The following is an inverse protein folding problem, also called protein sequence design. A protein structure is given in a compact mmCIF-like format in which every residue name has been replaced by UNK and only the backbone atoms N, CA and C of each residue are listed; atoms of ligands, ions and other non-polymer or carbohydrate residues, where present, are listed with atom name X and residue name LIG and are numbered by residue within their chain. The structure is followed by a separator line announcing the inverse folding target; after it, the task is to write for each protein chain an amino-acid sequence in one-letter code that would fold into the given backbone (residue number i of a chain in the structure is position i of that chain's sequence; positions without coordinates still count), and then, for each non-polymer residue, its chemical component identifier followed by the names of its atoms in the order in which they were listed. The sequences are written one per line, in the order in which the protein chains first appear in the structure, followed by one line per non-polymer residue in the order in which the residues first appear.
data_IF_425015167214
#
_entry.id   IF_425015167214
#
_cell.length_a   1.000
_cell.length_b   1.000
_cell.length_c   1.000
_cell.angle_alpha   90.00
_cell.angle_beta   90.00
_cell.angle_gamma   90.00
#
_symmetry.space_group_name_H-M   'P 1'
#
loop_
_entity.id
_entity.type
_entity.pdbx_description
1 polymer ?
#
# COMPACT_ATOMS: atom_id res chain seq x y z
N UNK A 1 16.22 1.84 -11.69
CA UNK A 1 15.86 1.81 -10.17
C UNK A 1 14.89 2.97 -10.00
N UNK A 2 14.12 2.77 -8.92
CA UNK A 2 13.18 3.76 -8.60
C UNK A 2 13.58 4.86 -7.91
N UNK A 3 13.57 6.22 -8.40
CA UNK A 3 13.94 7.39 -8.01
C UNK A 3 12.85 7.92 -6.79
N UNK A 4 11.46 8.21 -7.30
CA UNK A 4 10.70 8.23 -6.20
C UNK A 4 9.30 7.80 -6.66
N UNK A 5 8.15 8.03 -5.66
CA UNK A 5 6.68 7.51 -5.69
C UNK A 5 5.89 9.12 -5.70
N UNK A 6 4.82 8.93 -6.17
CA UNK A 6 3.72 9.70 -6.01
C UNK A 6 2.39 8.48 -5.91
N UNK A 7 1.96 8.70 -4.22
CA UNK A 7 1.33 8.67 -3.76
C UNK A 7 -0.08 9.11 -2.84
N UNK A 8 -1.61 8.64 -3.77
CA UNK A 8 -3.18 9.17 -3.19
C UNK A 8 -3.55 8.42 -3.40
N UNK A 9 -3.72 8.49 -1.97
CA UNK A 9 -4.26 6.91 -0.89
C UNK A 9 -6.11 7.94 -0.21
N UNK A 10 -7.23 7.60 -1.23
CA UNK A 10 -8.49 8.36 -0.75
C UNK A 10 -8.15 9.87 -1.04
N UNK A 11 -7.62 10.30 -2.03
CA UNK A 11 -7.30 11.78 -2.43
C UNK A 11 -6.36 12.44 -1.20
N UNK A 12 -5.99 11.80 -0.63
CA UNK A 12 -4.57 12.05 0.30
C UNK A 12 -3.42 12.34 -0.20
N UNK A 13 -2.50 12.89 -0.38
CA UNK A 13 -1.09 12.49 -0.81
C UNK A 13 -0.10 12.17 0.36
N UNK A 14 0.25 11.34 -0.21
CA UNK A 14 1.27 10.70 0.99
C UNK A 14 2.81 11.21 0.18
N UNK A 15 3.25 11.96 1.45
CA UNK A 15 4.58 12.61 0.70
C UNK A 15 6.06 11.70 1.66
N UNK A 16 7.11 11.96 1.50
CA UNK A 16 8.08 11.32 1.92
C UNK A 16 8.59 9.91 1.88
N UNK A 17 7.65 9.11 0.98
CA UNK A 17 7.91 7.79 0.68
C UNK A 17 9.30 7.26 0.51
N UNK A 18 9.52 6.35 1.36
CA UNK A 18 11.00 5.25 0.82
C UNK A 18 10.88 4.53 0.44
N UNK A 19 9.88 3.50 0.93
CA UNK A 19 9.76 2.18 0.14
C UNK A 19 8.29 1.96 -0.04
N UNK A 20 8.47 1.11 -1.06
CA UNK A 20 6.81 0.47 -1.24
C UNK A 20 7.35 -1.23 -2.00
N UNK A 21 6.35 -1.56 -1.01
CA UNK A 21 6.47 -3.37 -1.58
C UNK A 21 4.92 -4.02 -2.09
N UNK A 22 4.72 -4.50 -2.90
CA UNK A 22 3.77 -4.71 -3.58
C UNK A 22 3.75 -6.71 -3.85
N UNK A 23 3.11 -6.98 -3.13
CA UNK A 23 2.91 -8.64 -2.58
C UNK A 23 1.56 -9.19 -3.19
N UNK A 24 1.76 -10.29 -3.91
CA UNK A 24 0.81 -11.85 -4.48
C UNK A 24 0.77 -12.66 -4.25
N UNK A 25 0.00 -13.14 -3.17
CA UNK A 25 0.13 -14.79 -2.24
C UNK A 25 -0.84 -15.47 -2.57
N UNK A 26 -0.59 -16.92 -3.10
CA UNK A 26 -1.49 -17.75 -3.03
C UNK A 26 -1.47 -18.63 -1.72
N UNK A 27 -2.21 -18.52 -0.33
CA UNK A 27 -2.38 -18.92 0.60
C UNK A 27 -2.05 -20.53 0.36
N UNK A 28 -1.57 -21.20 1.79
CA UNK A 28 -1.63 -22.92 1.59
C UNK A 28 -1.76 -23.16 2.79
N UNK A 29 -2.16 -24.84 3.20
CA UNK A 29 -1.99 -24.97 4.23
C UNK A 29 -0.74 -25.59 4.50
N UNK A 30 -0.66 -26.44 5.57
CA UNK A 30 0.87 -26.58 6.11
C UNK A 30 0.83 -27.64 5.55
N UNK A 31 0.12 -28.59 4.95
CA UNK A 31 0.71 -29.29 3.90
C UNK A 31 0.83 -29.20 2.45
N UNK A 32 0.55 -27.82 2.38
CA UNK A 32 0.92 -27.23 0.97
C UNK A 32 -0.44 -26.82 0.04
N UNK A 33 -1.42 -27.36 0.27
CA UNK A 33 -2.67 -27.76 -0.24
C UNK A 33 -3.46 -26.07 -0.49
N UNK A 34 -3.62 -25.85 -1.69
CA UNK A 34 -3.97 -24.01 -2.07
C UNK A 34 -5.17 -23.80 -0.99
N UNK A 35 -5.63 -22.83 -0.68
CA UNK A 35 -6.55 -22.39 0.08
C UNK A 35 -6.65 -20.73 -0.82
N UNK A 36 -8.07 -20.17 -0.10
CA UNK A 36 -9.06 -19.51 -1.10
C UNK A 36 -8.04 -18.12 -0.06
N UNK A 37 -7.23 -16.97 -1.61
CA UNK A 37 -7.38 -15.89 -0.49
C UNK A 37 -8.34 -15.79 -0.61
N UNK A 38 -8.31 -14.16 0.53
CA UNK A 38 -8.75 -13.20 1.37
C UNK A 38 -8.95 -11.70 1.18
N UNK A 39 -7.59 -11.59 0.27
CA UNK A 39 -7.50 -10.40 -0.61
C UNK A 39 -6.47 -10.79 -1.82
N UNK A 40 -6.48 -10.09 -2.59
CA UNK A 40 -5.98 -10.12 -4.00
C UNK A 40 -4.68 -9.72 -3.65
N UNK A 41 -4.01 -8.57 -2.91
CA UNK A 41 -2.72 -8.31 -2.80
C UNK A 41 -2.85 -7.66 -1.98
N UNK A 42 -1.34 -7.33 -1.11
CA UNK A 42 -0.79 -6.30 -0.05
C UNK A 42 -0.18 -5.67 -0.55
N UNK A 43 -0.21 -3.94 0.00
CA UNK A 43 0.75 -3.08 -0.40
C UNK A 43 1.08 -2.72 0.90
N UNK A 44 2.57 -2.32 0.94
CA UNK A 44 2.92 -1.87 2.47
C UNK A 44 3.93 -0.55 1.95
N UNK A 45 3.65 0.69 2.82
CA UNK A 45 4.40 2.02 2.43
C UNK A 45 4.95 2.39 3.91
N UNK A 46 6.41 2.46 3.07
CA UNK A 46 7.50 3.23 4.50
C UNK A 46 7.54 4.53 3.71
N UNK A 47 7.19 5.25 4.74
CA UNK A 47 7.69 6.82 4.61
C UNK A 47 8.40 7.36 5.86
N UNK A 48 9.13 8.40 5.51
CA UNK A 48 9.36 9.49 7.03
C UNK A 48 8.44 10.07 7.03
N UNK A 49 8.02 10.07 8.53
CA UNK A 49 7.03 10.97 9.21
C UNK A 49 7.61 11.80 10.36
N UNK A 50 9.14 12.22 10.18
CA UNK A 50 9.26 13.05 11.31
C UNK A 50 9.17 14.12 11.45
N UNK A 51 8.10 14.77 10.77
CA UNK A 51 7.49 16.38 10.79
C UNK A 51 5.89 16.03 10.71
N UNK A 52 5.10 15.27 9.74
CA UNK A 52 4.00 14.62 9.41
C UNK A 52 3.52 13.69 9.51
N UNK A 53 3.57 12.74 10.36
CA UNK A 53 2.83 11.41 10.53
C UNK A 53 1.19 11.70 10.02
N UNK A 54 0.58 10.73 9.17
CA UNK A 54 -0.66 10.86 8.95
C UNK A 54 -1.46 9.91 9.76
N UNK A 55 -1.90 10.50 10.60
CA UNK A 55 -2.48 9.33 11.53
C UNK A 55 -4.08 9.71 11.94
N UNK A 56 -4.77 11.19 11.34
CA UNK A 56 -5.68 11.07 11.79
C UNK A 56 -6.71 10.63 10.35
N UNK A 57 -6.32 10.56 9.09
CA UNK A 57 -7.12 10.40 7.70
C UNK A 57 -6.69 8.60 7.81
N UNK A 58 -5.27 8.08 8.09
CA UNK A 58 -5.64 6.42 7.69
C UNK A 58 -5.75 5.83 9.60
N UNK A 59 -4.63 6.19 10.40
CA UNK A 59 -3.94 5.26 11.14
C UNK A 59 -5.31 4.91 12.10
N UNK A 60 -5.99 6.23 12.63
CA UNK A 60 -6.99 5.56 13.51
C UNK A 60 -8.03 5.23 12.60
N UNK A 61 -8.19 5.19 11.72
CA UNK A 61 -9.36 4.26 11.06
C UNK A 61 -9.02 2.91 10.90
N UNK A 62 -8.07 2.08 11.41
CA UNK A 62 -7.89 0.61 11.06
C UNK A 62 -8.36 0.13 12.11
N UNK A 63 -8.68 0.82 13.32
CA UNK A 63 -9.41 0.40 14.63
C UNK A 63 -11.08 0.83 14.74
N UNK A 64 -11.15 1.21 13.67
CA UNK A 64 -12.79 1.78 13.41
C UNK A 64 -13.68 0.83 13.08
N UNK A 65 -14.91 0.65 13.18
CA UNK A 65 -16.34 -0.23 12.88
C UNK A 65 -16.16 -0.42 11.32
N UNK A 66 -14.62 -0.62 10.81
CA UNK A 66 -14.50 -0.79 9.35
C UNK A 66 -14.62 -0.09 8.05
N UNK A 67 -15.00 1.41 8.21
CA UNK A 67 -15.82 1.95 7.19
C UNK A 67 -14.99 3.06 7.06
N UNK A 68 -14.08 3.70 7.70
CA UNK A 68 -12.79 4.98 7.88
C UNK A 68 -11.91 4.26 6.98
N UNK A 69 -11.08 3.36 7.50
CA UNK A 69 -10.64 2.10 7.15
C UNK A 69 -10.30 2.10 5.51
N UNK A 70 -11.46 1.85 4.73
CA UNK A 70 -11.70 1.47 3.61
C UNK A 70 -11.48 2.20 2.39
N UNK A 71 -10.57 1.83 1.62
CA UNK A 71 -10.28 2.79 0.42
C UNK A 71 -11.08 2.44 -0.68
N UNK A 72 -11.52 3.79 -1.39
CA UNK A 72 -12.10 3.71 -2.76
C UNK A 72 -11.53 3.99 -3.79
N UNK A 73 -10.29 4.59 -3.44
CA UNK A 73 -9.20 4.70 -4.88
C UNK A 73 -8.24 4.94 -4.08
N UNK A 74 -7.08 4.32 -4.62
CA UNK A 74 -5.45 4.84 -4.34
C UNK A 74 -5.05 4.55 -5.60
N UNK A 75 -3.65 5.29 -5.73
CA UNK A 75 -2.30 5.54 -6.73
C UNK A 75 -1.76 5.50 -6.18
N UNK A 76 -0.45 5.06 -7.00
CA UNK A 76 0.54 4.46 -6.76
C UNK A 76 1.43 4.45 -7.83
N UNK A 77 2.60 5.62 -7.41
CA UNK A 77 3.07 5.69 -8.97
C UNK A 77 4.69 5.53 -8.54
N UNK A 78 5.37 4.90 -9.38
CA UNK A 78 6.78 4.32 -9.47
C UNK A 78 7.22 4.85 -10.61
N UNK A 79 8.28 5.59 -10.32
CA UNK A 79 9.64 7.19 -11.11
C UNK A 79 10.76 5.80 -11.18
N UNK A 80 10.96 5.46 -12.20
CA UNK A 80 12.33 5.17 -12.91
C UNK A 80 13.35 6.25 -13.40
N UNK A 81 14.17 5.41 -13.93
CA UNK A 81 15.29 6.80 -14.33
C UNK A 81 14.60 6.99 -15.71
N UNK A 82 13.75 6.27 -16.62
CA UNK A 82 13.61 6.16 -17.62
C UNK A 82 12.17 6.47 -17.56
N UNK A 83 11.12 7.06 -18.29
CA UNK A 83 9.59 6.55 -18.21
C UNK A 83 9.62 5.19 -18.87
N UNK A 84 9.74 4.69 -19.73
CA UNK A 84 9.74 3.25 -19.55
C UNK A 84 9.98 2.51 -18.59
N UNK A 85 11.11 2.79 -17.77
CA UNK A 85 11.01 1.88 -16.13
C UNK A 85 9.92 2.51 -15.27
N UNK A 86 8.87 3.42 -15.68
CA UNK A 86 8.27 3.42 -14.79
C UNK A 86 6.23 2.59 -14.23
N UNK A 87 5.85 2.83 -13.48
CA UNK A 87 4.95 1.66 -13.27
C UNK A 87 3.51 2.21 -12.19
N UNK A 88 2.69 1.55 -12.45
CA UNK A 88 1.92 2.06 -11.44
C UNK A 88 0.64 1.01 -11.01
N UNK A 89 0.15 1.33 -9.50
CA UNK A 89 -0.83 0.58 -8.83
C UNK A 89 -1.80 1.18 -8.52
N UNK A 90 -3.43 1.14 -9.30
CA UNK A 90 -4.31 1.95 -9.07
C UNK A 90 -5.61 0.71 -8.29
N UNK A 91 -5.45 1.28 -6.97
CA UNK A 91 -6.69 0.43 -6.28
C UNK A 91 -7.82 0.56 -5.75
N UNK A 92 -8.14 0.06 -5.95
CA UNK A 92 -9.37 0.66 -6.52
C UNK A 92 -11.11 -0.45 -5.08
N UNK A 93 -10.12 -1.33 -4.67
CA UNK A 93 -11.05 -1.91 -3.27
C UNK A 93 -9.99 -1.94 -2.38
N UNK A 94 -10.19 -1.71 -1.37
CA UNK A 94 -8.67 -2.33 -0.12
C UNK A 94 -9.17 -1.69 1.12
N UNK A 95 -8.54 -1.67 2.06
CA UNK A 95 -8.67 -1.43 3.63
C UNK A 95 -6.90 -1.43 4.39
N UNK A 96 -6.99 -0.58 5.06
CA UNK A 96 -5.77 0.02 5.82
C UNK A 96 -5.57 -1.04 6.87
N UNK A 97 -5.23 -2.25 6.71
CA UNK A 97 -5.09 -3.19 7.84
C UNK A 97 -4.07 -3.29 9.47
N UNK A 98 -3.15 -2.48 8.87
CA UNK A 98 -1.92 -2.16 9.79
C UNK A 98 -1.47 -0.85 9.71
N UNK A 99 -1.10 0.14 10.36
CA UNK A 99 -0.55 1.26 10.75
C UNK A 99 0.86 0.78 11.75
N UNK A 100 1.71 1.44 11.67
CA UNK A 100 2.63 1.69 12.85
C UNK A 100 3.45 2.66 12.97
N UNK A 101 4.10 3.59 14.04
CA UNK A 101 5.28 4.33 13.93
C UNK A 101 6.63 4.31 14.58
N UNK A 102 7.45 4.25 14.19
CA UNK A 102 8.82 3.59 14.64
C UNK A 102 9.55 5.10 15.03
N UNK A 103 9.59 5.07 16.11
CA UNK A 103 10.59 6.80 16.94
C UNK A 103 11.66 6.04 17.39
N UNK A 104 12.76 5.70 16.69
CA UNK A 104 13.78 5.88 17.82
C UNK A 104 14.35 6.80 18.39
N UNK A 105 15.26 6.90 19.18
CA UNK A 105 15.98 7.64 19.91
C UNK A 105 17.18 8.46 19.79
N UNK A 106 17.85 7.56 18.24
CA UNK A 106 18.94 8.06 18.22
C UNK A 106 18.91 9.42 17.17
N UNK A 107 19.99 10.06 17.32
CA UNK A 107 20.01 11.64 16.63
C UNK A 107 20.16 10.63 15.42
N UNK A 108 19.34 11.83 14.14
CA UNK A 108 19.84 11.70 12.89
C UNK A 108 18.88 10.46 12.50
N UNK A 109 18.33 9.84 13.29
CA UNK A 109 17.40 8.88 13.00
C UNK A 109 15.78 8.95 12.56
N UNK A 110 15.41 8.98 11.24
CA UNK A 110 14.14 8.94 11.30
C UNK A 110 12.97 8.41 11.56
N UNK A 111 12.09 9.04 11.73
CA UNK A 111 10.99 8.33 12.51
C UNK A 111 10.01 7.65 11.15
N UNK A 112 9.63 6.17 11.42
CA UNK A 112 9.43 6.31 9.93
C UNK A 112 7.55 5.44 10.09
N UNK A 113 6.94 5.70 9.44
CA UNK A 113 5.76 5.10 9.69
C UNK A 113 5.46 4.13 8.31
N UNK A 114 4.85 3.48 8.74
CA UNK A 114 4.29 1.77 8.11
C UNK A 114 3.22 1.99 7.56
N UNK A 115 2.39 1.59 6.56
CA UNK A 115 0.89 1.83 6.06
C UNK A 115 1.03 0.16 5.33
N UNK A 116 0.02 -0.55 5.94
CA UNK A 116 0.01 -1.68 5.35
C UNK A 116 -1.54 -1.78 4.82
N UNK A 117 -1.23 -2.23 3.34
CA UNK A 117 -3.04 -1.97 2.81
C UNK A 117 -3.15 -3.48 2.56
N UNK A 118 -4.74 -4.07 2.51
CA UNK A 118 -5.39 -5.24 2.15
C UNK A 118 -5.98 -5.16 0.60
N UNK A 119 -5.48 -5.24 -0.24
CA UNK A 119 -5.92 -4.69 -1.54
C UNK A 119 -7.13 -5.98 -2.20
N UNK A 120 -8.61 -5.88 -2.64
CA UNK A 120 -9.75 -6.37 -3.14
C UNK A 120 -9.61 -6.23 -4.50
N UNK A 121 -9.07 -5.03 -4.75
CA UNK A 121 -9.27 -4.84 -6.67
C UNK A 121 -8.36 -3.85 -7.12
N UNK A 122 -7.36 -4.34 -8.05
CA UNK A 122 -6.17 -3.53 -8.43
C UNK A 122 -5.62 -3.62 -9.66
N UNK A 123 -5.53 -2.54 -10.16
CA UNK A 123 -4.50 -2.45 -11.82
C UNK A 123 -3.20 -2.30 -11.50
N UNK A 124 -2.53 -3.12 -11.88
CA UNK A 124 -0.92 -2.60 -12.45
C UNK A 124 -0.50 -2.44 -13.52
N UNK A 125 0.05 -1.01 -13.95
CA UNK A 125 0.20 -0.46 -15.07
C UNK A 125 2.11 -0.49 -15.73
N UNK A 126 2.62 -1.23 -16.45
CA UNK A 126 4.34 -1.29 -16.47
C UNK A 126 4.41 -1.40 -18.42
N UNK A 127 5.17 -0.29 -18.38
CA UNK A 127 5.33 -0.55 -20.23
C UNK A 127 4.29 -0.21 -21.14
N UNK A 128 3.35 0.08 -20.71
CA UNK A 128 2.08 -0.21 -21.98
C UNK A 128 1.82 -1.40 -21.45
N UNK A 129 1.50 -2.22 -20.60
CA UNK A 129 0.97 -3.40 -20.26
C UNK A 129 -0.18 -3.54 -18.85
N UNK A 130 -1.05 -3.80 -18.88
CA UNK A 130 -1.61 -3.85 -17.46
C UNK A 130 -1.96 -5.33 -17.01
N UNK A 131 -2.22 -5.64 -16.03
CA UNK A 131 -2.56 -6.92 -15.21
C UNK A 131 -3.65 -6.12 -14.21
N UNK A 132 -4.53 -7.05 -13.88
CA UNK A 132 -5.95 -6.97 -13.19
C UNK A 132 -5.43 -8.14 -11.82
N UNK A 133 -5.46 -7.38 -10.90
CA UNK A 133 -6.04 -8.27 -9.49
C UNK A 133 -7.23 -7.94 -8.81
N UNK A 134 -7.91 -9.21 -8.87
CA UNK A 134 -9.65 -9.01 -8.25
C UNK A 134 -9.84 -10.04 -7.31
N UNK A 135 -10.42 -9.82 -5.91
CA UNK A 135 -11.25 -11.19 -5.23
C UNK A 135 -12.52 -10.28 -5.74
N UNK A 136 -13.24 -11.75 -5.74
CA UNK A 136 -14.76 -11.51 -6.41
C UNK A 136 -15.61 -11.02 -4.87
N UNK A 137 -15.34 -11.74 -3.60
CA UNK A 137 -15.80 -11.56 -2.43
C UNK A 137 -15.54 -10.40 -1.39
N UNK A 138 -14.51 -10.07 -2.17
CA UNK A 138 -14.02 -8.64 -0.73
C UNK A 138 -14.66 -7.82 -0.60
N UNK A 139 -14.45 -7.73 0.75
CA UNK A 139 -15.66 -6.87 2.05
C UNK A 139 -14.89 -5.96 2.52
#
# INVERSE_FOLDING_TARGET
MIKDYAIKLNGVTIPNVHEVTVKVETPADARGIYREPTFAATITVIRDASNNAIVDEFAMATNDDGRKNMMTSGTIECHGDDVKDNYAFEVKKGFISHWSLNNPIQANAPTLETIVIKVGEMEFKAGGKGAKFSLKNFR
#
